data_IF_822653030488
#
_entry.id   IF_822653030488
#
_cell.length_a   1.000
_cell.length_b   1.000
_cell.length_c   1.000
_cell.angle_alpha   90.00
_cell.angle_beta   90.00
_cell.angle_gamma   90.00
#
_symmetry.space_group_name_H-M   'P 1'
#
loop_
_entity.id
_entity.type
_entity.pdbx_description
1 polymer ?
#
# COMPACT_ATOMS: atom_id res chain seq x y z
N UNK A 1 21.17 12.51 17.10
CA UNK A 1 19.44 11.59 16.67
C UNK A 1 19.26 12.24 15.43
N UNK A 2 19.39 11.44 14.24
CA UNK A 2 18.81 11.96 13.10
C UNK A 2 17.22 11.98 13.19
N UNK A 3 16.60 13.03 13.00
CA UNK A 3 15.02 13.37 13.23
C UNK A 3 15.08 12.90 11.58
N UNK A 4 14.10 12.20 11.67
CA UNK A 4 13.65 11.13 10.15
C UNK A 4 12.83 12.26 10.01
N UNK A 5 13.31 13.11 8.75
CA UNK A 5 12.78 13.98 8.11
C UNK A 5 11.36 13.07 7.21
N UNK A 6 10.16 12.92 7.95
CA UNK A 6 9.05 12.76 6.65
C UNK A 6 8.87 13.97 6.49
N UNK A 7 9.53 13.92 5.20
CA UNK A 7 8.99 15.10 4.14
C UNK A 7 7.37 14.58 3.75
N UNK A 8 6.58 15.20 3.94
CA UNK A 8 4.85 15.26 3.75
C UNK A 8 5.49 15.78 2.11
N UNK A 9 5.54 14.99 1.00
CA UNK A 9 5.51 15.44 -0.17
C UNK A 9 4.27 15.59 -0.68
N UNK A 10 3.36 16.44 0.08
CA UNK A 10 2.11 17.01 -0.06
C UNK A 10 1.85 18.05 0.26
N UNK A 11 1.66 18.97 -0.32
CA UNK A 11 1.13 20.16 -0.13
C UNK A 11 -0.36 20.68 0.32
N UNK A 12 -1.01 19.67 0.12
CA UNK A 12 -2.40 19.60 1.35
C UNK A 12 -2.74 18.13 1.62
N UNK A 13 -2.61 18.48 3.05
CA UNK A 13 -2.58 17.66 4.19
C UNK A 13 -3.87 16.52 3.64
N UNK A 14 -5.48 16.80 2.96
CA UNK A 14 -6.08 16.12 3.19
C UNK A 14 -6.73 15.83 1.41
N UNK A 15 -7.13 15.01 1.29
CA UNK A 15 -7.43 14.89 0.08
C UNK A 15 -9.26 14.85 0.20
N UNK A 16 -9.94 15.88 -0.74
CA UNK A 16 -10.99 16.17 -1.21
C UNK A 16 -11.78 14.76 -1.75
N UNK A 17 -12.58 13.66 -1.37
CA UNK A 17 -13.48 13.20 -1.65
C UNK A 17 -14.81 13.82 -2.07
N UNK A 18 -15.28 13.64 -3.60
CA UNK A 18 -16.30 13.70 -3.67
C UNK A 18 -17.72 12.64 -3.33
N UNK A 19 -18.56 13.21 -2.53
CA UNK A 19 -19.75 12.34 -1.60
C UNK A 19 -20.76 11.54 -2.90
N UNK A 20 -20.76 12.14 -3.70
CA UNK A 20 -21.73 11.75 -4.99
C UNK A 20 -21.47 10.38 -5.57
N UNK A 21 -20.00 10.69 -6.27
CA UNK A 21 -19.34 9.69 -7.55
C UNK A 21 -18.27 9.08 -6.80
N UNK A 22 -18.00 9.45 -5.10
CA UNK A 22 -16.54 8.77 -4.43
C UNK A 22 -15.48 9.38 -5.12
N UNK A 23 -15.56 10.18 -6.01
CA UNK A 23 -14.31 10.43 -6.90
C UNK A 23 -13.43 10.83 -5.65
N UNK A 24 -11.87 10.54 -5.63
CA UNK A 24 -11.17 10.46 -4.64
C UNK A 24 -10.52 9.52 -3.88
N UNK A 25 -11.61 8.86 -3.72
CA UNK A 25 -11.31 7.35 -2.65
C UNK A 25 -10.18 6.88 -3.03
N UNK A 26 -9.59 6.60 -4.77
CA UNK A 26 -8.16 6.06 -4.63
C UNK A 26 -7.12 6.82 -4.17
N UNK A 27 -7.46 8.12 -4.40
CA UNK A 27 -6.37 9.21 -3.88
C UNK A 27 -6.03 8.62 -2.52
N UNK A 28 -6.94 8.81 -1.98
CA UNK A 28 -7.13 8.97 -0.23
C UNK A 28 -6.64 7.27 -0.16
N UNK A 29 -6.92 6.29 -0.44
CA UNK A 29 -6.34 4.91 -0.63
C UNK A 29 -4.85 5.09 -1.11
N UNK A 30 -3.99 5.96 -1.96
CA UNK A 30 -2.57 5.64 -2.12
C UNK A 30 -2.08 6.63 -1.22
N UNK A 31 -2.65 7.78 -0.23
CA UNK A 31 -2.21 8.31 0.67
C UNK A 31 -2.10 7.17 2.01
N UNK A 32 -2.81 6.91 2.03
CA UNK A 32 -2.55 5.84 3.29
C UNK A 32 -1.45 5.03 3.02
N UNK A 33 -1.61 4.09 1.95
CA UNK A 33 -0.36 3.48 1.37
C UNK A 33 1.15 3.86 1.62
N UNK A 34 0.93 5.10 1.25
CA UNK A 34 2.15 5.91 1.78
C UNK A 34 2.61 6.59 3.18
N UNK A 35 1.72 6.49 3.69
CA UNK A 35 2.34 6.72 5.33
C UNK A 35 2.83 5.54 5.46
N UNK A 36 2.62 4.21 5.31
CA UNK A 36 3.98 2.79 5.81
C UNK A 36 4.92 3.18 5.14
N UNK A 37 5.60 3.05 6.21
CA UNK A 37 7.25 2.81 6.13
C UNK A 37 8.14 2.05 5.16
N UNK A 38 8.69 2.57 4.43
CA UNK A 38 9.59 2.04 3.06
C UNK A 38 8.12 1.35 1.98
N UNK A 39 7.03 2.18 1.53
CA UNK A 39 6.53 2.17 0.62
C UNK A 39 6.69 2.90 -0.21
N UNK A 40 7.03 2.86 -1.52
CA UNK A 40 7.36 3.71 -2.64
C UNK A 40 5.79 4.46 -3.37
N UNK A 41 6.10 5.43 -3.97
CA UNK A 41 4.60 5.88 -4.86
C UNK A 41 4.37 4.81 -6.38
N UNK A 42 5.70 4.39 -6.51
CA UNK A 42 5.39 3.15 -7.35
C UNK A 42 4.54 2.02 -6.98
N UNK A 43 5.21 1.40 -5.47
CA UNK A 43 4.64 0.37 -4.70
C UNK A 43 3.10 0.16 -4.60
N UNK A 44 2.60 1.86 -4.15
CA UNK A 44 1.09 1.92 -4.07
C UNK A 44 0.76 2.19 -5.44
N UNK A 45 1.00 2.30 -6.39
CA UNK A 45 0.42 1.99 -7.70
C UNK A 45 0.28 0.98 -8.14
N UNK A 46 1.03 0.12 -7.92
CA UNK A 46 1.47 -1.20 -8.36
C UNK A 46 -0.05 -2.24 -7.03
N UNK A 47 0.18 -1.93 -5.54
CA UNK A 47 -1.28 -2.21 -5.01
C UNK A 47 -2.27 -1.65 -5.75
N UNK A 48 -2.65 -0.47 -6.08
CA UNK A 48 -3.63 -0.02 -6.20
C UNK A 48 -4.37 -0.55 -7.59
N UNK A 49 -3.64 -0.27 -8.45
CA UNK A 49 -3.80 -1.63 -9.44
C UNK A 49 -4.30 -2.70 -9.64
N UNK A 50 -4.10 -3.88 -8.86
CA UNK A 50 -4.48 -4.58 -8.14
C UNK A 50 -5.82 -4.78 -7.19
N UNK A 51 -5.54 -3.80 -6.39
CA UNK A 51 -6.64 -3.61 -5.59
C UNK A 51 -7.07 -2.38 -5.51
N UNK A 52 -7.77 -1.96 -6.11
CA UNK A 52 -8.50 0.01 -6.13
C UNK A 52 -8.80 0.79 -5.01
N UNK A 53 -9.30 -0.29 -4.48
CA UNK A 53 -10.03 -0.10 -2.82
C UNK A 53 -9.69 -0.79 -1.38
N UNK A 54 -9.71 -0.48 -0.39
CA UNK A 54 -9.14 -0.98 1.37
C UNK A 54 -10.63 -2.08 0.64
N UNK A 55 -11.47 -1.98 0.77
CA UNK A 55 -12.51 -3.25 0.53
C UNK A 55 -12.31 -4.11 -0.12
N UNK A 56 -11.68 -4.25 -1.33
CA UNK A 56 -10.51 -5.66 -2.32
C UNK A 56 -9.41 -5.81 -1.45
N UNK A 57 -8.94 -5.20 -1.04
CA UNK A 57 -7.40 -6.00 -0.58
C UNK A 57 -8.14 -6.62 1.17
N UNK A 58 -9.10 -6.30 2.01
CA UNK A 58 -9.36 -6.44 2.93
C UNK A 58 -10.33 -8.19 2.38
N UNK A 59 -11.18 -8.29 1.68
CA UNK A 59 -11.73 -8.93 0.59
C UNK A 59 -11.09 -10.33 0.50
N UNK A 60 -9.95 -9.86 -0.35
CA UNK A 60 -8.34 -10.87 -0.44
C UNK A 60 -8.07 -11.49 0.74
N UNK A 61 -7.53 -10.52 2.07
CA UNK A 61 -7.40 -10.79 3.02
C UNK A 61 -8.27 -12.19 3.76
N UNK A 62 -9.71 -12.07 3.72
CA UNK A 62 -10.56 -12.45 4.23
C UNK A 62 -10.88 -13.93 3.81
N UNK A 63 -10.29 -14.49 2.82
CA UNK A 63 -10.33 -15.41 2.10
C UNK A 63 -9.23 -16.42 1.98
N UNK A 64 -7.91 -15.79 2.68
CA UNK A 64 -6.51 -16.45 2.81
C UNK A 64 -6.28 -16.75 3.78
N UNK A 65 -5.26 -17.51 4.33
CA UNK A 65 -4.55 -18.31 5.78
C UNK A 65 -3.65 -16.96 5.99
N UNK A 66 -3.57 -17.07 7.73
CA UNK A 66 -2.16 -15.92 7.58
C UNK A 66 -1.69 -16.07 7.05
N UNK A 67 -0.73 -17.31 6.58
CA UNK A 67 0.80 -17.31 5.94
C UNK A 67 0.68 -16.86 4.14
N UNK A 68 -0.81 -17.11 3.48
CA UNK A 68 -1.07 -16.70 2.45
C UNK A 68 -0.94 -15.29 2.27
N UNK A 69 -2.24 -14.88 3.33
CA UNK A 69 -2.36 -13.43 3.44
C UNK A 69 -0.78 -12.11 3.75
N UNK A 70 0.25 -12.73 4.84
CA UNK A 70 1.58 -12.15 4.78
C UNK A 70 2.00 -12.33 3.05
N UNK A 71 2.34 -12.81 2.21
CA UNK A 71 2.46 -13.45 0.91
C UNK A 71 2.16 -12.25 -0.21
N UNK A 72 0.29 -12.01 -0.04
CA UNK A 72 -0.34 -11.83 -1.33
C UNK A 72 0.40 -10.82 -1.71
N UNK A 73 0.43 -9.78 -1.49
CA UNK A 73 1.21 -8.72 -2.23
C UNK A 73 2.52 -8.79 -2.22
N UNK A 74 3.76 -9.77 -1.99
CA UNK A 74 5.03 -10.25 -2.02
C UNK A 74 5.36 -10.22 -3.64
N UNK A 75 4.56 -11.19 -4.63
CA UNK A 75 4.95 -11.19 -5.84
C UNK A 75 4.24 -9.92 -6.48
N UNK A 76 3.62 -8.71 -6.63
CA UNK A 76 2.97 -8.09 -7.04
C UNK A 76 4.36 -7.61 -7.73
N UNK A 77 4.65 -7.25 -9.40
CA UNK A 77 5.64 -6.65 -9.98
C UNK A 77 5.58 -5.25 -9.90
N UNK A 78 6.27 -4.24 -9.93
CA UNK A 78 6.41 -2.68 -9.46
C UNK A 78 6.63 -2.50 -10.86
N UNK A 79 6.03 -1.77 -11.89
CA UNK A 79 6.49 -1.62 -13.34
C UNK A 79 6.88 0.39 -13.12
N UNK A 80 8.29 0.19 -13.01
CA UNK A 80 9.24 1.30 -13.26
C UNK A 80 10.00 1.26 -14.84
N UNK A 81 9.28 2.09 -15.33
CA UNK A 81 10.00 2.61 -16.71
C UNK A 81 9.67 1.66 -17.95
N UNK A 82 9.71 3.24 -19.22
CA UNK A 82 9.69 2.84 -20.35
C UNK A 82 10.70 1.86 -20.95
N UNK A 83 10.70 0.52 -22.16
CA UNK A 83 11.81 0.64 -22.42
C UNK A 83 12.96 -0.74 -21.94
N UNK A 84 14.21 -0.79 -22.62
CA UNK A 84 14.61 -2.38 -22.32
C UNK A 84 15.02 -2.51 -20.61
N UNK A 85 14.86 -1.57 -19.87
CA UNK A 85 15.43 -2.01 -18.79
C UNK A 85 13.91 -2.06 -17.49
N UNK A 86 13.20 -3.00 -17.52
CA UNK A 86 12.52 -3.11 -17.45
C UNK A 86 13.24 -4.17 -15.62
N UNK A 87 13.31 -3.35 -14.97
CA UNK A 87 13.56 -3.58 -13.68
C UNK A 87 12.58 -4.49 -12.91
N UNK A 88 12.24 -5.52 -12.93
CA UNK A 88 11.33 -6.67 -12.66
C UNK A 88 11.54 -6.78 -10.61
N UNK A 89 11.63 -5.31 -10.44
CA UNK A 89 11.46 -5.31 -9.05
C UNK A 89 9.72 -5.63 -8.32
N UNK A 90 10.07 -6.64 -7.45
CA UNK A 90 8.32 -6.94 -6.76
C UNK A 90 8.52 -5.94 -5.38
N UNK A 91 7.00 -5.94 -4.92
CA UNK A 91 7.22 -5.61 -3.68
C UNK A 91 7.79 -6.24 -2.47
N UNK A 92 8.24 -7.77 -2.49
CA UNK A 92 8.87 -8.32 -1.73
C UNK A 92 7.91 -8.75 -0.11
N UNK A 93 8.57 -10.09 0.23
CA UNK A 93 7.66 -10.60 1.97
C UNK A 93 7.37 -9.58 2.78
N UNK A 94 8.27 -9.15 2.94
CA UNK A 94 8.75 -7.97 3.93
C UNK A 94 7.69 -7.07 4.55
N UNK A 95 7.17 -6.04 2.92
CA UNK A 95 6.30 -5.39 2.92
C UNK A 95 4.74 -5.85 2.92
N UNK A 96 4.75 -7.23 2.49
CA UNK A 96 3.27 -7.79 2.40
C UNK A 96 3.26 -8.33 3.71
N UNK A 97 3.89 -9.16 4.50
CA UNK A 97 3.73 -9.06 5.90
C UNK A 97 3.19 -8.10 6.78
N UNK A 98 3.70 -6.93 6.67
CA UNK A 98 3.87 -5.70 7.78
C UNK A 98 2.44 -4.98 7.10
N UNK A 99 1.94 -5.07 5.64
CA UNK A 99 0.43 -4.40 5.12
C UNK A 99 -0.22 -5.44 5.80
N UNK A 100 -0.25 -6.43 5.56
CA UNK A 100 -0.85 -7.38 6.25
C UNK A 100 -1.07 -7.51 8.09
N UNK A 101 -0.21 -7.24 8.47
CA UNK A 101 -0.36 -7.04 9.94
C UNK A 101 -1.24 -5.36 10.25
N UNK A 102 -0.80 -4.75 9.53
CA UNK A 102 -1.55 -3.10 9.87
C UNK A 102 -2.71 -3.53 9.74
N UNK A 103 -3.55 -4.57 8.92
CA UNK A 103 -4.70 -4.76 8.41
C UNK A 103 -5.46 -5.32 9.24
N UNK A 104 -4.91 -6.68 9.34
CA UNK A 104 -6.06 -7.73 9.90
C UNK A 104 -5.05 -7.63 11.65
N UNK A 105 -4.46 -7.03 12.28
CA UNK A 105 -4.03 -7.14 13.83
C UNK A 105 -5.25 -6.17 15.11
N UNK A 106 -5.30 -7.10 16.01
CA UNK A 106 -6.55 -6.44 16.19
C UNK A 106 -6.11 -5.36 17.70
N UNK A 107 -4.51 -5.93 17.86
CA UNK A 107 -3.46 -5.49 19.04
C UNK A 107 -2.77 -4.10 18.22
N UNK A 108 -2.36 -2.89 18.26
CA UNK A 108 -2.44 -1.60 18.19
C UNK A 108 -0.60 -1.66 18.19
N UNK A 109 -0.59 -2.36 19.52
CA UNK A 109 1.23 -2.80 19.96
C UNK A 109 2.29 -3.53 19.21
N UNK A 110 0.96 -4.51 18.71
CA UNK A 110 2.12 -5.21 17.60
C UNK A 110 2.56 -4.80 15.94
N UNK A 111 1.88 -3.48 15.82
CA UNK A 111 1.72 -2.78 13.95
C UNK A 111 3.31 -2.54 13.49
N UNK A 112 4.22 -2.32 14.44
CA UNK A 112 5.48 -1.30 14.27
C UNK A 112 6.82 -2.67 14.14
#
# INVERSE_FOLDING_TARGET
MKRNNIQFVNEKASVKVDALTGQGSTKVWKQMLLQMHNLSPDMADAIIKMYPTIHALMSAYQGCSCKDGENLLADIVIRRGFGTLLNNRKIGPELSKRIYKMMTCQNGSEIL
#
